data_IF_342469988330
#
_entry.id   IF_342469988330
#
_cell.length_a   1.000
_cell.length_b   1.000
_cell.length_c   1.000
_cell.angle_alpha   90.00
_cell.angle_beta   90.00
_cell.angle_gamma   90.00
#
_symmetry.space_group_name_H-M   'P 1'
#
loop_
_entity.id
_entity.type
_entity.pdbx_description
1 polymer ?
#
# COMPACT_ATOMS: atom_id res chain seq x y z
N UNK A 1 -17.85 -48.28 -5.06
CA UNK A 1 -17.10 -47.04 -5.61
C UNK A 1 -15.41 -47.61 -5.24
N UNK A 2 -14.74 -47.81 -5.91
CA UNK A 2 -13.67 -48.57 -5.69
C UNK A 2 -12.15 -47.89 -5.20
N UNK A 3 -11.47 -48.01 -4.14
CA UNK A 3 -10.24 -47.17 -3.98
C UNK A 3 -9.10 -47.65 -4.39
N UNK A 4 -8.84 -46.67 -5.00
CA UNK A 4 -7.50 -47.06 -5.98
C UNK A 4 -6.10 -46.59 -4.76
N UNK A 5 -5.90 -47.73 -4.63
CA UNK A 5 -4.56 -47.84 -3.78
C UNK A 5 -3.46 -47.72 -5.03
N UNK A 6 -2.41 -46.71 -4.70
CA UNK A 6 -0.87 -46.65 -5.51
C UNK A 6 -0.35 -46.18 -4.86
N UNK A 7 0.84 -47.43 -4.43
CA UNK A 7 2.13 -47.22 -3.73
C UNK A 7 2.77 -47.10 -4.52
N UNK A 8 3.99 -46.52 -4.81
CA UNK A 8 5.54 -46.63 -5.21
C UNK A 8 6.00 -45.18 -4.61
N UNK A 9 6.89 -45.65 -3.42
CA UNK A 9 8.51 -47.07 -3.30
C UNK A 9 9.36 -46.36 -4.84
N UNK A 10 10.25 -45.43 -4.42
CA UNK A 10 11.53 -45.11 -5.22
C UNK A 10 12.39 -44.67 -4.19
N UNK A 11 12.83 -45.52 -3.29
CA UNK A 11 14.16 -45.13 -2.54
C UNK A 11 15.38 -44.94 -3.60
N UNK A 12 16.69 -44.06 -3.52
CA UNK A 12 17.60 -44.04 -4.10
C UNK A 12 18.94 -42.96 -3.07
N UNK A 13 19.70 -43.44 -2.37
CA UNK A 13 20.77 -43.20 -2.09
C UNK A 13 21.26 -42.93 -2.81
N UNK A 14 21.76 -41.46 -2.74
CA UNK A 14 23.26 -40.67 -3.17
C UNK A 14 23.88 -40.37 -2.37
N UNK A 15 25.00 -41.30 -1.95
CA UNK A 15 26.29 -40.88 -1.77
C UNK A 15 27.18 -40.18 -2.91
N UNK A 16 27.73 -39.20 -2.99
CA UNK A 16 28.76 -38.54 -3.73
C UNK A 16 29.29 -37.93 -2.94
N UNK A 17 30.67 -38.36 -2.02
CA UNK A 17 31.70 -38.61 -1.87
C UNK A 17 32.73 -37.49 -2.79
N UNK A 18 33.65 -36.63 -2.06
CA UNK A 18 34.75 -35.96 -2.48
C UNK A 18 35.01 -35.70 -4.20
N UNK A 19 35.35 -34.50 -4.52
CA UNK A 19 36.34 -34.03 -5.88
C UNK A 19 36.64 -32.90 -5.62
N UNK A 20 37.84 -32.16 -4.65
CA UNK A 20 38.58 -30.85 -4.63
C UNK A 20 39.24 -31.30 -6.72
N UNK A 21 38.76 -29.98 -6.89
CA UNK A 21 39.58 -30.14 -8.30
C UNK A 21 40.74 -29.28 -8.27
N UNK A 22 41.97 -29.98 -8.43
CA UNK A 22 43.10 -29.01 -8.73
C UNK A 22 43.30 -28.83 -10.13
N UNK A 23 44.14 -26.93 -10.36
CA UNK A 23 44.75 -26.65 -10.93
C UNK A 23 43.86 -25.74 -11.57
N UNK A 24 43.94 -24.63 -11.10
CA UNK A 24 43.70 -22.95 -11.65
C UNK A 24 45.35 -22.65 -12.11
N UNK A 25 45.18 -23.06 -13.56
CA UNK A 25 46.52 -22.38 -14.89
C UNK A 25 46.86 -21.06 -14.39
N UNK A 26 48.07 -20.90 -14.55
CA UNK A 26 48.80 -19.77 -14.06
C UNK A 26 48.41 -18.57 -15.45
N UNK A 27 47.78 -17.89 -15.24
CA UNK A 27 48.05 -16.82 -16.49
C UNK A 27 49.44 -16.09 -16.76
N UNK A 28 49.33 -16.54 -17.67
CA UNK A 28 51.02 -16.31 -18.35
C UNK A 28 50.75 -14.54 -18.79
N UNK A 29 51.98 -14.25 -17.96
CA UNK A 29 52.55 -13.28 -18.59
C UNK A 29 52.81 -12.92 -20.31
N UNK A 30 51.95 -11.31 -20.85
CA UNK A 30 52.58 -11.18 -22.19
C UNK A 30 53.08 -10.02 -21.88
N UNK A 31 54.59 -10.46 -21.60
CA UNK A 31 55.38 -9.62 -22.14
C UNK A 31 55.56 -9.37 -23.44
N UNK A 32 55.50 -8.23 -24.11
CA UNK A 32 56.14 -7.75 -25.58
C UNK A 32 55.13 -6.50 -26.32
N UNK A 33 55.90 -5.29 -25.94
CA UNK A 33 56.74 -3.89 -26.39
C UNK A 33 55.92 -3.77 -28.15
N UNK A 34 55.86 -2.54 -27.72
CA UNK A 34 55.59 -1.49 -28.76
C UNK A 34 54.71 -0.65 -29.18
N UNK A 35 54.53 0.10 -28.84
CA UNK A 35 53.68 1.30 -28.74
C UNK A 35 53.35 2.26 -27.98
N UNK A 36 54.24 3.15 -27.25
CA UNK A 36 54.25 4.39 -26.40
C UNK A 36 53.95 5.26 -27.68
N UNK A 37 52.86 5.83 -27.40
CA UNK A 37 51.95 6.57 -27.92
C UNK A 37 51.11 7.31 -26.68
N UNK A 38 51.90 7.96 -25.58
CA UNK A 38 51.50 8.63 -24.34
C UNK A 38 50.76 10.03 -24.90
N UNK A 39 49.75 9.69 -25.02
CA UNK A 39 48.83 11.30 -24.78
C UNK A 39 47.85 10.93 -23.58
N UNK A 40 49.25 12.44 -23.05
CA UNK A 40 48.97 11.97 -21.65
C UNK A 40 47.98 13.13 -21.26
N UNK A 41 46.55 12.52 -21.37
CA UNK A 41 45.63 12.88 -20.99
C UNK A 41 45.70 13.02 -19.59
N UNK A 42 45.95 14.37 -18.82
CA UNK A 42 46.30 14.76 -17.18
C UNK A 42 44.55 14.79 -16.76
N UNK A 43 44.00 14.21 -16.10
CA UNK A 43 42.63 13.96 -15.63
C UNK A 43 42.66 14.85 -14.41
N UNK A 44 41.99 16.45 -14.98
CA UNK A 44 41.81 17.64 -14.33
C UNK A 44 40.82 16.84 -13.47
N UNK A 45 41.36 16.49 -12.01
CA UNK A 45 40.05 16.35 -11.17
C UNK A 45 39.23 17.74 -11.06
N UNK A 46 37.88 17.57 -11.75
CA UNK A 46 36.99 18.67 -11.72
C UNK A 46 36.49 19.20 -9.92
N UNK A 47 38.42 20.30 -9.66
CA UNK A 47 37.57 20.78 -8.40
C UNK A 47 35.92 21.67 -8.21
N UNK A 48 35.17 21.13 -9.13
CA UNK A 48 33.63 21.84 -8.41
C UNK A 48 33.01 21.33 -7.29
N UNK A 49 32.41 22.34 -6.81
CA UNK A 49 31.82 21.55 -5.73
C UNK A 49 31.07 20.24 -5.70
N UNK A 50 31.02 19.09 -4.97
CA UNK A 50 29.89 18.17 -5.59
C UNK A 50 28.95 18.82 -5.40
N UNK A 51 28.14 17.84 -6.45
CA UNK A 51 26.76 18.72 -6.62
C UNK A 51 25.79 17.82 -5.57
N UNK A 52 24.64 18.45 -4.75
CA UNK A 52 23.72 18.21 -4.02
C UNK A 52 23.49 17.39 -4.24
N UNK A 53 23.75 15.73 -3.56
CA UNK A 53 22.91 14.66 -4.88
C UNK A 53 22.01 14.24 -3.93
N UNK A 54 20.54 14.44 -3.94
CA UNK A 54 19.33 14.06 -3.78
C UNK A 54 19.11 13.12 -2.76
N UNK A 55 18.52 13.27 -1.82
CA UNK A 55 18.77 11.76 -1.01
C UNK A 55 17.69 10.66 -1.68
N UNK A 56 18.52 9.34 -2.12
CA UNK A 56 18.10 8.63 -2.75
C UNK A 56 16.73 7.97 -2.02
N UNK A 57 16.29 7.67 -1.07
CA UNK A 57 14.51 7.96 -0.44
C UNK A 57 13.73 8.55 -0.99
N UNK A 58 13.74 10.10 -1.28
CA UNK A 58 13.23 11.17 -2.34
C UNK A 58 13.28 10.81 -3.56
N UNK A 59 13.91 10.10 -4.42
CA UNK A 59 13.67 9.35 -5.82
C UNK A 59 12.97 8.05 -5.85
N UNK A 60 12.97 7.61 -4.74
CA UNK A 60 12.42 6.19 -4.84
C UNK A 60 10.97 6.52 -4.17
N UNK A 61 10.67 7.59 -3.56
CA UNK A 61 9.23 8.07 -3.31
C UNK A 61 8.35 8.94 -4.46
N UNK A 62 9.34 9.87 -4.81
CA UNK A 62 8.65 10.49 -5.86
C UNK A 62 8.50 9.22 -7.27
N UNK A 63 9.00 8.59 -7.46
CA UNK A 63 8.77 7.00 -8.77
C UNK A 63 7.66 6.75 -8.08
N UNK A 64 7.46 6.06 -7.03
CA UNK A 64 6.51 5.23 -6.18
C UNK A 64 5.34 6.46 -6.24
N UNK A 65 4.99 7.25 -5.47
CA UNK A 65 4.39 8.29 -5.88
C UNK A 65 3.78 8.61 -7.09
N UNK A 66 4.22 8.84 -7.88
CA UNK A 66 3.89 8.70 -9.26
C UNK A 66 3.24 7.73 -9.78
N UNK A 67 3.75 6.40 -10.04
CA UNK A 67 2.76 5.50 -10.11
C UNK A 67 1.78 5.11 -9.49
N UNK A 68 1.66 5.11 -8.09
CA UNK A 68 0.15 4.80 -7.41
C UNK A 68 -0.67 6.05 -7.65
N UNK A 69 0.09 7.13 -7.99
CA UNK A 69 -0.90 8.42 -8.02
C UNK A 69 -2.00 7.97 -10.14
N UNK A 70 -0.82 7.40 -10.86
CA UNK A 70 -1.21 7.15 -12.61
C UNK A 70 -2.60 6.06 -11.78
N UNK A 71 -2.24 5.10 -11.04
CA UNK A 71 -3.00 3.99 -10.69
C UNK A 71 -4.28 4.60 -10.31
N UNK A 72 -4.21 5.35 -9.37
CA UNK A 72 -5.56 5.55 -7.99
C UNK A 72 -6.17 7.27 -9.55
N UNK A 73 -5.68 7.66 -9.91
CA UNK A 73 -6.58 8.82 -11.23
C UNK A 73 -7.27 7.83 -11.79
N UNK A 74 -6.96 6.05 -12.15
CA UNK A 74 -7.77 5.40 -13.15
C UNK A 74 -8.48 4.48 -12.15
N UNK A 75 -7.99 4.19 -11.00
CA UNK A 75 -9.44 3.70 -10.07
C UNK A 75 -10.40 4.84 -10.14
N UNK A 76 -10.36 6.33 -9.75
CA UNK A 76 -11.40 7.15 -9.64
C UNK A 76 -12.21 7.84 -10.52
N UNK A 77 -11.38 7.32 -11.86
CA UNK A 77 -11.82 7.17 -12.98
C UNK A 77 -13.01 6.28 -13.08
N UNK A 78 -13.01 4.82 -12.87
CA UNK A 78 -13.75 3.81 -13.02
C UNK A 78 -14.77 3.51 -12.02
N UNK A 79 -15.10 4.61 -11.21
CA UNK A 79 -15.72 4.86 -9.90
C UNK A 79 -16.44 5.93 -9.94
N UNK A 80 -15.92 7.31 -10.33
CA UNK A 80 -16.84 8.23 -10.35
C UNK A 80 -17.82 8.51 -11.74
N UNK A 81 -17.34 7.74 -12.75
CA UNK A 81 -18.04 7.77 -13.83
C UNK A 81 -19.03 6.81 -13.70
N UNK A 82 -18.89 5.22 -13.69
CA UNK A 82 -20.01 4.74 -12.87
C UNK A 82 -21.61 5.37 -12.15
N UNK A 83 -20.63 6.16 -11.26
CA UNK A 83 -21.76 6.57 -10.13
C UNK A 83 -22.23 7.44 -10.82
N UNK A 84 -21.58 8.45 -11.22
CA UNK A 84 -22.78 9.68 -12.24
C UNK A 84 -23.64 8.78 -13.23
N UNK A 85 -23.17 7.81 -14.05
CA UNK A 85 -24.36 7.16 -14.90
C UNK A 85 -24.93 6.28 -14.16
N UNK A 86 -25.17 5.93 -12.71
CA UNK A 86 -25.83 5.93 -12.09
C UNK A 86 -26.88 6.68 -11.41
N UNK A 87 -26.52 7.88 -11.00
CA UNK A 87 -26.91 9.12 -10.51
C UNK A 87 -28.26 9.59 -11.71
N UNK A 88 -27.68 9.32 -12.78
CA UNK A 88 -28.46 10.00 -14.13
C UNK A 88 -29.63 8.84 -14.46
N UNK A 89 -29.41 7.07 -14.15
CA UNK A 89 -30.01 6.40 -14.49
C UNK A 89 -31.34 6.36 -13.59
N UNK A 90 -30.73 6.19 -11.91
CA UNK A 90 -31.79 6.21 -10.85
C UNK A 90 -32.74 7.91 -11.09
N UNK A 91 -32.16 8.77 -11.61
CA UNK A 91 -32.76 10.34 -11.89
C UNK A 91 -34.52 9.75 -12.70
N UNK A 92 -33.83 8.86 -13.93
CA UNK A 92 -34.98 8.46 -14.67
C UNK A 92 -35.92 7.50 -14.51
N UNK A 93 -35.93 6.55 -13.79
CA UNK A 93 -36.24 4.71 -13.67
C UNK A 93 -36.37 4.68 -11.72
N UNK A 94 -36.22 5.29 -11.10
CA UNK A 94 -36.02 4.91 -9.90
C UNK A 94 -35.92 6.40 -8.82
N UNK A 95 -35.97 5.67 -7.39
CA UNK A 95 -35.91 6.14 -6.26
C UNK A 95 -34.78 6.99 -5.46
N UNK A 96 -33.83 7.84 -5.46
CA UNK A 96 -32.73 8.49 -5.25
C UNK A 96 -32.67 8.50 -3.55
N UNK A 97 -33.29 7.44 -3.06
CA UNK A 97 -32.54 7.24 -1.47
C UNK A 97 -31.29 7.48 -0.73
N UNK A 98 -30.30 6.96 -1.94
CA UNK A 98 -28.72 7.07 -1.23
C UNK A 98 -28.05 7.44 -2.35
N UNK A 99 -26.95 7.46 -1.54
CA UNK A 99 -26.04 8.40 -1.89
C UNK A 99 -25.10 6.86 -2.83
N UNK A 100 -25.34 7.55 -3.98
CA UNK A 100 -24.30 6.57 -5.11
C UNK A 100 -22.59 6.43 -4.39
N UNK A 101 -22.22 7.60 -3.83
CA UNK A 101 -20.54 7.84 -4.25
C UNK A 101 -20.61 7.14 -3.11
N UNK A 102 -21.41 7.00 -1.40
CA UNK A 102 -20.98 6.37 -0.86
C UNK A 102 -20.21 4.73 -0.67
N UNK A 103 -20.88 4.45 -1.38
CA UNK A 103 -20.25 3.27 -2.16
C UNK A 103 -18.50 2.72 -2.44
N UNK A 104 -18.83 3.68 -3.04
CA UNK A 104 -17.10 4.17 -3.70
C UNK A 104 -16.17 4.12 -2.62
N UNK A 105 -16.77 4.52 -1.22
CA UNK A 105 -15.78 4.81 0.16
C UNK A 105 -15.21 3.24 0.70
N UNK A 106 -16.21 2.06 0.35
CA UNK A 106 -15.51 0.81 0.37
C UNK A 106 -14.12 0.20 -0.51
N UNK A 107 -14.80 0.86 -1.76
CA UNK A 107 -13.59 0.89 -2.99
C UNK A 107 -12.26 1.50 -2.72
N UNK A 108 -12.23 3.16 -1.77
CA UNK A 108 -11.35 3.47 -1.39
C UNK A 108 -10.24 2.97 -0.67
N UNK A 109 -11.00 2.05 0.91
CA UNK A 109 -10.24 1.75 1.47
C UNK A 109 -9.45 0.57 1.19
N UNK A 110 -10.34 -0.31 0.76
CA UNK A 110 -9.22 -1.78 0.11
C UNK A 110 -8.70 -1.74 -0.97
N UNK A 111 -9.09 -0.10 -2.01
CA UNK A 111 -8.06 -0.35 -3.61
C UNK A 111 -6.60 0.03 -2.72
N UNK A 112 -6.27 0.87 -1.93
CA UNK A 112 -4.98 1.17 -1.55
C UNK A 112 -4.48 0.09 -0.68
N UNK A 113 -4.98 -0.54 0.37
CA UNK A 113 -5.15 -1.73 0.84
C UNK A 113 -4.55 -2.96 -0.32
N UNK A 114 -5.13 -3.34 -1.37
CA UNK A 114 -4.66 -3.86 -2.14
C UNK A 114 -3.39 -3.39 -2.62
N UNK A 115 -3.42 -2.86 -3.44
CA UNK A 115 -1.86 -2.13 -3.89
C UNK A 115 -0.77 -1.97 -2.94
N UNK A 116 -0.76 -1.53 -1.53
CA UNK A 116 -0.17 -1.56 -0.76
C UNK A 116 0.48 -2.84 -0.53
N UNK A 117 -0.56 -4.24 -0.52
CA UNK A 117 0.21 -5.52 -0.01
C UNK A 117 0.83 -6.28 -1.23
N UNK A 118 0.38 -5.54 -2.86
CA UNK A 118 0.92 -6.39 -3.73
C UNK A 118 2.21 -5.57 -3.90
N UNK A 119 2.62 -4.07 -3.48
CA UNK A 119 3.59 -3.32 -3.42
C UNK A 119 4.84 -4.14 -2.65
N UNK A 120 4.32 -4.76 -1.33
CA UNK A 120 5.56 -5.14 -0.66
C UNK A 120 6.05 -6.76 -1.12
N UNK A 121 5.48 -7.14 -1.59
CA UNK A 121 5.07 -8.54 -2.67
C UNK A 121 6.36 -8.46 -3.73
N UNK A 122 6.42 -7.76 -4.47
CA UNK A 122 7.01 -7.22 -5.43
C UNK A 122 8.35 -5.84 -5.72
N UNK A 123 7.61 -5.03 -4.80
CA UNK A 123 9.07 -4.04 -4.82
C UNK A 123 10.30 -4.33 -3.71
N UNK A 124 9.90 -4.51 -2.71
CA UNK A 124 10.17 -4.85 -1.32
C UNK A 124 11.74 -5.55 -2.13
N UNK A 125 11.93 -6.81 -2.81
CA UNK A 125 12.80 -7.65 -3.39
C UNK A 125 13.83 -6.89 -4.50
N UNK A 126 12.78 -6.12 -5.12
CA UNK A 126 13.48 -5.18 -6.34
C UNK A 126 14.13 -4.17 -5.53
N UNK A 127 13.94 -3.74 -4.60
CA UNK A 127 14.30 -2.39 -4.01
C UNK A 127 16.11 -2.87 -3.52
N UNK A 128 15.94 -3.95 -2.79
CA UNK A 128 17.04 -4.86 -2.46
C UNK A 128 17.91 -4.87 -3.40
N UNK A 129 17.48 -5.51 -4.54
CA UNK A 129 18.39 -6.29 -5.38
C UNK A 129 18.92 -5.05 -6.32
N UNK A 130 18.29 -3.59 -6.06
CA UNK A 130 19.27 -2.04 -6.85
C UNK A 130 19.85 -2.19 -5.83
N UNK A 131 20.39 -2.43 -4.73
CA UNK A 131 21.37 -1.87 -3.60
C UNK A 131 20.73 -0.97 -2.93
N UNK A 132 19.66 -0.81 -3.21
CA UNK A 132 19.13 0.59 -1.76
C UNK A 132 18.83 -0.02 -0.42
N UNK A 133 19.05 0.91 0.72
CA UNK A 133 18.81 0.60 2.09
C UNK A 133 17.43 -0.21 2.38
N UNK A 134 17.04 -0.88 3.15
CA UNK A 134 16.03 -1.49 4.00
C UNK A 134 15.03 -0.16 4.61
N UNK A 135 16.44 0.71 5.21
CA UNK A 135 15.43 2.00 5.65
C UNK A 135 14.94 3.16 4.81
N UNK A 136 15.21 2.79 3.44
CA UNK A 136 14.80 4.21 2.44
C UNK A 136 13.78 3.64 2.05
N UNK A 137 13.61 2.25 1.90
CA UNK A 137 12.15 1.24 0.88
C UNK A 137 10.75 1.49 2.49
N UNK A 138 11.32 1.39 3.90
CA UNK A 138 10.09 1.68 4.86
C UNK A 138 9.91 2.81 4.92
N UNK A 139 10.75 4.09 4.42
CA UNK A 139 10.01 5.56 4.65
C UNK A 139 9.48 5.07 3.41
N UNK A 140 10.27 5.42 1.81
CA UNK A 140 9.48 5.87 1.14
C UNK A 140 7.80 5.71 0.84
N UNK A 141 8.10 3.80 1.61
CA UNK A 141 6.24 2.99 1.49
C UNK A 141 5.83 3.37 2.70
N UNK A 142 5.63 4.05 3.74
CA UNK A 142 4.85 4.23 4.40
C UNK A 142 4.51 6.15 4.50
N UNK A 143 5.32 6.90 4.05
CA UNK A 143 5.36 8.53 3.27
C UNK A 143 4.32 8.37 2.40
N UNK A 144 4.23 7.45 0.98
CA UNK A 144 3.92 6.89 -0.23
C UNK A 144 1.96 6.74 0.66
N UNK A 145 1.79 6.05 1.60
CA UNK A 145 0.90 5.24 1.53
C UNK A 145 -0.18 6.26 2.21
N UNK A 146 0.65 7.14 3.14
CA UNK A 146 -0.22 8.20 4.27
C UNK A 146 -0.54 9.45 3.22
N UNK A 147 0.15 9.75 1.71
CA UNK A 147 0.17 10.88 0.97
C UNK A 147 -0.79 10.37 0.19
N UNK A 148 -0.89 9.10 -0.35
CA UNK A 148 -1.93 8.40 -1.26
C UNK A 148 -3.35 8.18 -0.96
N UNK A 149 -3.42 7.84 0.72
CA UNK A 149 -4.22 7.96 1.93
C UNK A 149 -5.29 9.64 2.27
N UNK A 150 -3.94 10.53 1.93
CA UNK A 150 -5.07 11.94 2.07
C UNK A 150 -5.45 12.28 0.49
N UNK A 151 -4.95 12.01 -0.05
CA UNK A 151 -5.16 12.33 -1.54
C UNK A 151 -6.70 11.36 -1.96
N UNK A 152 -6.75 10.34 -1.67
CA UNK A 152 -8.14 9.79 -1.48
C UNK A 152 -9.14 10.33 -0.65
N UNK A 153 -8.97 10.88 0.39
CA UNK A 153 -9.83 11.52 1.23
C UNK A 153 -10.05 12.79 0.72
N UNK A 154 -9.34 13.80 -0.04
CA UNK A 154 -9.90 15.10 -0.56
C UNK A 154 -10.40 14.71 -1.82
N UNK A 155 -10.04 13.49 -2.76
CA UNK A 155 -11.53 13.21 -3.72
C UNK A 155 -12.48 12.55 -3.40
N UNK A 156 -12.75 11.92 -2.52
CA UNK A 156 -13.37 11.41 -1.75
C UNK A 156 -14.49 12.71 -1.45
N UNK A 157 -14.06 13.65 -0.40
CA UNK A 157 -14.94 14.55 -0.17
C UNK A 157 -15.38 15.54 -0.50
N UNK A 158 -14.35 15.67 -1.93
CA UNK A 158 -15.18 16.88 -3.38
C UNK A 158 -15.98 15.53 -3.43
N UNK A 159 -15.99 14.67 -4.09
CA UNK A 159 -16.81 14.23 -4.99
C UNK A 159 -18.29 13.84 -3.97
N UNK A 160 -17.99 13.74 -2.85
CA UNK A 160 -19.08 13.88 -1.70
C UNK A 160 -20.05 15.21 -1.58
N UNK A 161 -19.41 16.62 -1.52
CA UNK A 161 -19.51 18.13 -1.44
C UNK A 161 -20.33 18.12 -3.02
N UNK A 162 -19.85 17.69 -4.20
CA UNK A 162 -20.00 17.57 -5.40
C UNK A 162 -21.48 17.24 -5.75
N UNK A 163 -21.80 15.70 -5.40
CA UNK A 163 -23.02 14.71 -5.19
C UNK A 163 -24.03 15.69 -4.38
N UNK A 164 -23.61 16.80 -3.33
CA UNK A 164 -24.51 17.35 -2.40
C UNK A 164 -25.31 18.01 -3.06
N UNK A 165 -24.15 19.13 -3.76
CA UNK A 165 -24.85 19.84 -4.80
C UNK A 165 -25.74 19.59 -5.79
N UNK A 166 -25.36 18.65 -6.41
CA UNK A 166 -25.96 18.15 -7.55
C UNK A 166 -27.59 17.95 -6.40
N UNK A 167 -27.64 17.24 -6.28
CA UNK A 167 -29.15 16.63 -5.34
C UNK A 167 -29.74 18.01 -4.88
N UNK A 168 -28.96 18.99 -4.08
CA UNK A 168 -29.59 20.50 -3.98
C UNK A 168 -30.26 21.21 -5.02
N UNK A 169 -29.21 21.07 -6.29
CA UNK A 169 -29.59 22.32 -7.62
C UNK A 169 -30.80 21.36 -7.99
N UNK A 170 -30.87 20.09 -8.42
CA UNK A 170 -32.25 19.43 -8.41
C UNK A 170 -33.49 19.24 -7.87
N UNK A 171 -33.25 19.77 -5.89
CA UNK A 171 -34.37 19.56 -5.44
C UNK A 171 -34.58 18.03 -4.75
N UNK A 172 -33.80 16.96 -4.68
CA UNK A 172 -33.87 16.07 -4.57
C UNK A 172 -33.67 15.68 -2.67
N UNK A 173 -34.19 14.95 -2.44
CA UNK A 173 -34.09 14.88 -0.75
C UNK A 173 -33.03 14.46 -0.66
N UNK A 174 -32.19 15.49 0.56
CA UNK A 174 -31.00 14.86 1.27
C UNK A 174 -30.90 13.73 1.48
N UNK A 175 -30.20 13.12 1.58
CA UNK A 175 -30.06 11.87 2.49
C UNK A 175 -30.02 12.02 3.74
N UNK A 176 -31.14 10.99 4.27
CA UNK A 176 -31.27 11.38 5.99
C UNK A 176 -30.59 9.72 6.41
N UNK A 177 -30.41 9.26 6.08
CA UNK A 177 -29.89 7.77 6.40
C UNK A 177 -28.30 7.60 5.84
N UNK A 178 -28.10 7.07 6.81
CA UNK A 178 -26.40 6.79 6.68
C UNK A 178 -24.97 7.57 7.00
N UNK A 179 -24.02 7.39 6.06
CA UNK A 179 -23.29 8.27 5.76
C UNK A 179 -23.08 9.98 5.38
N UNK A 180 -24.19 9.91 4.97
CA UNK A 180 -24.62 11.42 4.41
C UNK A 180 -24.58 12.55 6.03
N UNK A 181 -24.87 11.52 7.48
CA UNK A 181 -24.90 12.60 7.78
C UNK A 181 -23.58 12.98 8.64
N UNK A 182 -22.01 12.21 8.41
CA UNK A 182 -21.08 13.16 8.24
C UNK A 182 -20.85 14.31 7.56
N UNK A 183 -21.42 14.36 6.07
CA UNK A 183 -21.51 15.59 5.46
C UNK A 183 -22.31 16.58 6.19
N UNK A 184 -23.19 16.40 7.10
CA UNK A 184 -24.14 17.06 7.68
C UNK A 184 -23.38 18.15 8.46
N UNK A 185 -22.07 17.61 9.55
CA UNK A 185 -21.12 17.47 10.68
C UNK A 185 -19.99 18.29 9.70
N UNK A 186 -20.13 18.23 8.39
CA UNK A 186 -19.24 19.53 7.26
C UNK A 186 -17.87 19.01 6.93
N UNK A 187 -17.44 19.65 5.91
CA UNK A 187 -16.56 18.76 5.10
C UNK A 187 -14.35 18.05 5.51
N UNK A 188 -14.63 19.05 6.74
CA UNK A 188 -13.43 18.98 7.55
C UNK A 188 -13.38 17.86 8.36
N UNK A 189 -14.76 17.30 8.87
CA UNK A 189 -14.80 15.95 9.52
C UNK A 189 -15.39 14.62 8.83
N UNK A 190 -15.65 14.75 7.82
CA UNK A 190 -15.64 14.16 6.49
C UNK A 190 -14.10 13.53 5.86
N UNK A 191 -13.73 15.08 5.59
CA UNK A 191 -12.08 14.59 5.62
C UNK A 191 -11.24 13.91 6.07
N UNK A 192 -11.12 14.38 7.40
CA UNK A 192 -10.22 13.16 8.75
C UNK A 192 -11.03 11.95 8.45
N UNK A 193 -12.19 11.79 9.01
CA UNK A 193 -12.16 10.41 8.89
C UNK A 193 -12.43 9.52 8.00
N UNK A 194 -12.28 9.90 6.55
CA UNK A 194 -12.32 9.28 5.23
C UNK A 194 -10.27 9.13 5.32
N UNK A 195 -9.46 10.53 5.77
CA UNK A 195 -8.13 9.89 5.51
C UNK A 195 -7.46 9.07 6.89
N UNK A 196 -8.21 9.31 7.67
CA UNK A 196 -7.51 7.95 8.73
C UNK A 196 -8.29 6.60 8.26
N UNK A 197 -9.59 6.36 7.91
CA UNK A 197 -10.02 4.86 6.72
C UNK A 197 -8.84 4.49 5.73
N UNK A 198 -8.73 5.53 4.87
CA UNK A 198 -7.94 5.28 3.52
C UNK A 198 -6.42 5.30 4.21
N UNK A 199 -5.97 5.79 5.14
CA UNK A 199 -4.26 5.87 5.25
C UNK A 199 -4.25 4.13 6.37
N UNK A 200 -5.52 3.79 7.22
CA UNK A 200 -5.85 2.88 7.63
C UNK A 200 -5.99 1.75 6.85
N UNK A 201 -6.28 1.73 5.96
CA UNK A 201 -6.28 0.65 4.67
C UNK A 201 -5.04 0.37 3.90
N UNK A 202 -4.27 1.63 3.73
CA UNK A 202 -2.98 1.36 3.12
C UNK A 202 -1.94 0.66 3.94
N UNK A 203 -2.06 1.20 5.25
CA UNK A 203 -0.86 0.80 6.22
C UNK A 203 -1.27 -0.46 6.49
N UNK A 204 -2.57 -1.18 6.64
CA UNK A 204 -3.10 -2.76 6.83
C UNK A 204 -2.64 -2.99 5.15
N UNK A 205 -2.75 -2.91 4.48
CA UNK A 205 -2.11 -3.63 3.25
C UNK A 205 -0.73 -3.73 3.49
N UNK A 206 0.60 -2.89 3.78
CA UNK A 206 1.74 -3.07 3.54
C UNK A 206 1.72 -4.09 5.30
N UNK A 207 1.00 -4.59 6.28
CA UNK A 207 1.15 -5.51 7.53
C UNK A 207 1.07 -6.37 7.12
N UNK A 208 -0.30 -6.82 6.13
CA UNK A 208 -0.68 -8.19 4.98
C UNK A 208 0.52 -8.50 4.34
N UNK A 209 1.16 -7.57 3.71
CA UNK A 209 2.25 -7.70 2.71
C UNK A 209 3.66 -8.15 2.77
N UNK A 210 4.14 -7.45 4.38
CA UNK A 210 5.12 -8.11 4.98
C UNK A 210 5.10 -9.32 5.60
N UNK A 211 3.85 -9.51 6.35
CA UNK A 211 3.31 -11.13 7.33
C UNK A 211 3.70 -12.57 5.93
N UNK A 212 2.84 -11.90 4.84
CA UNK A 212 2.95 -13.07 3.47
C UNK A 212 4.83 -13.14 3.41
N UNK A 213 5.41 -11.89 2.85
CA UNK A 213 6.08 -11.99 2.42
C UNK A 213 7.24 -12.94 3.13
N UNK A 214 7.32 -12.16 4.70
CA UNK A 214 8.00 -13.17 6.00
C UNK A 214 7.57 -14.53 6.26
N UNK A 215 6.75 -14.80 6.78
CA UNK A 215 6.10 -16.20 6.90
C UNK A 215 5.37 -17.23 5.82
N UNK A 216 5.48 -17.00 4.96
CA UNK A 216 5.10 -17.68 3.74
C UNK A 216 3.43 -17.97 3.71
N UNK A 217 2.68 -18.76 2.61
CA UNK A 217 1.13 -18.49 3.03
C UNK A 217 0.13 -18.58 3.92
N UNK A 218 0.99 -19.73 4.21
CA UNK A 218 0.31 -20.27 5.96
C UNK A 218 0.48 -19.39 7.13
N UNK A 219 1.37 -18.62 7.34
CA UNK A 219 1.56 -18.40 8.61
C UNK A 219 0.93 -16.81 8.39
N UNK A 220 1.01 -15.76 6.63
CA UNK A 220 0.18 -15.16 6.66
C UNK A 220 -0.97 -14.88 6.63
N UNK A 221 -1.31 -16.28 6.23
CA UNK A 221 -3.32 -16.34 6.65
C UNK A 221 -3.43 -16.12 8.20
N UNK A 222 -3.06 -17.30 8.95
CA UNK A 222 -3.14 -16.69 10.36
C UNK A 222 -2.87 -15.77 10.73
N UNK A 223 -2.19 -14.80 10.78
CA UNK A 223 -1.64 -13.21 10.60
C UNK A 223 -2.86 -12.33 10.07
N UNK A 224 -3.90 -13.17 9.63
CA UNK A 224 -4.55 -11.86 8.23
C UNK A 224 -5.73 -11.51 9.67
N UNK A 225 -6.26 -11.80 10.59
CA UNK A 225 -7.07 -11.53 11.26
C UNK A 225 -6.62 -9.85 11.87
N UNK A 226 -5.29 -10.47 12.77
CA UNK A 226 -4.79 -9.47 13.06
C UNK A 226 -3.91 -8.25 12.35
N UNK A 227 -3.89 -8.68 10.88
CA UNK A 227 -3.07 -7.18 10.13
C UNK A 227 -4.15 -6.45 9.13
N UNK A 228 -5.23 -7.41 9.37
CA UNK A 228 -6.56 -6.83 8.54
C UNK A 228 -7.20 -5.67 9.76
N UNK A 229 -6.95 -5.64 11.23
CA UNK A 229 -7.94 -5.65 11.98
C UNK A 229 -7.81 -3.94 12.05
N UNK A 230 -6.30 -2.97 11.89
CA UNK A 230 -6.29 -1.62 12.00
C UNK A 230 -6.97 -0.69 10.53
N UNK A 231 -7.45 -1.35 9.77
CA UNK A 231 -8.22 -0.93 8.51
C UNK A 231 -9.91 -1.07 9.54
N UNK A 232 -10.34 -2.31 9.69
CA UNK A 232 -11.46 -2.79 10.17
C UNK A 232 -11.96 -2.03 11.24
N UNK A 233 -11.53 -2.03 12.26
CA UNK A 233 -11.32 -1.11 13.42
C UNK A 233 -11.42 0.84 13.35
N UNK A 234 -10.68 1.60 12.40
CA UNK A 234 -10.58 2.42 11.83
C UNK A 234 -11.83 2.50 11.16
N UNK A 235 -12.19 1.87 9.92
CA UNK A 235 -13.34 2.07 9.62
C UNK A 235 -15.25 1.70 10.39
N UNK A 236 -14.76 0.72 11.12
CA UNK A 236 -16.26 0.92 12.71
C UNK A 236 -16.14 1.91 13.42
N UNK A 237 -14.75 2.59 13.93
CA UNK A 237 -14.69 3.81 14.39
C UNK A 237 -15.36 5.07 13.82
N UNK A 238 -14.60 5.04 12.84
CA UNK A 238 -15.16 6.34 11.94
C UNK A 238 -16.36 6.18 11.24
N UNK A 239 -17.04 4.75 11.26
CA UNK A 239 -18.34 4.61 10.67
C UNK A 239 -19.36 5.15 11.98
N UNK A 240 -19.09 5.01 12.83
CA UNK A 240 -20.20 5.14 14.21
C UNK A 240 -20.29 6.70 14.22
N UNK A 241 -18.85 7.62 14.27
CA UNK A 241 -19.03 8.78 14.14
C UNK A 241 -19.92 9.53 13.08
N UNK A 242 -19.50 8.86 12.24
CA UNK A 242 -20.40 9.32 10.40
C UNK A 242 -21.94 9.18 10.46
N UNK A 243 -22.46 7.86 11.34
CA UNK A 243 -23.31 7.41 11.53
C UNK A 243 -24.47 7.93 12.66
N UNK A 244 -23.92 8.75 13.57
CA UNK A 244 -25.23 9.14 14.69
C UNK A 244 -25.48 7.75 15.37
N UNK A 245 -25.15 6.75 15.02
CA UNK A 245 -25.93 5.67 15.80
C UNK A 245 -25.68 5.04 17.31
N UNK A 246 -26.07 4.96 17.48
CA UNK A 246 -26.02 5.02 19.37
C UNK A 246 -26.01 3.14 19.56
N UNK A 247 -25.13 2.68 19.14
CA UNK A 247 -25.06 0.95 19.04
C UNK A 247 -23.92 1.11 20.36
N UNK A 248 -24.82 1.14 21.55
CA UNK A 248 -24.44 0.62 22.61
C UNK A 248 -22.95 0.42 23.47
N UNK A 249 -22.12 1.69 23.10
CA UNK A 249 -21.24 2.56 24.58
C UNK A 249 -22.30 3.69 24.95
N UNK A 250 -22.41 3.34 26.14
CA UNK A 250 -22.95 4.47 26.77
C UNK A 250 -21.63 5.62 27.57
N UNK A 251 -21.93 6.61 26.72
CA UNK A 251 -20.72 7.66 27.03
C UNK A 251 -20.81 9.16 26.37
N UNK A 252 -22.04 10.20 26.90
CA UNK A 252 -21.94 11.36 26.99
C UNK A 252 -20.66 11.95 26.86
N UNK A 253 -19.74 11.71 26.20
CA UNK A 253 -18.77 12.81 25.86
C UNK A 253 -18.29 13.08 24.67
N UNK A 254 -17.95 14.01 24.03
CA UNK A 254 -17.51 14.35 22.80
C UNK A 254 -16.31 13.31 22.22
N UNK A 255 -17.18 12.48 21.83
CA UNK A 255 -16.13 11.32 21.24
C UNK A 255 -15.03 11.56 20.08
N UNK A 256 -15.42 12.78 19.22
CA UNK A 256 -14.39 12.85 18.37
C UNK A 256 -13.01 13.03 18.24
N UNK A 257 -12.52 13.57 19.22
CA UNK A 257 -11.20 13.98 19.52
C UNK A 257 -10.76 12.79 20.00
N UNK A 258 -11.59 11.66 21.10
CA UNK A 258 -10.78 10.48 22.01
C UNK A 258 -11.16 9.59 20.31
N UNK A 259 -11.97 9.53 19.44
CA UNK A 259 -11.95 8.72 18.54
C UNK A 259 -10.50 8.68 17.54
N UNK A 260 -10.76 9.93 16.99
CA UNK A 260 -9.63 10.50 16.31
C UNK A 260 -8.54 9.61 16.74
N UNK A 261 -8.26 10.49 18.02
CA UNK A 261 -6.89 10.03 18.86
C UNK A 261 -6.28 8.39 19.04
N UNK A 262 -7.39 7.35 19.12
CA UNK A 262 -7.33 6.23 19.09
C UNK A 262 -7.18 5.65 17.53
N UNK A 263 -8.01 6.24 16.85
CA UNK A 263 -7.42 6.21 15.20
C UNK A 263 -5.89 5.98 14.81
N UNK A 264 -5.09 7.01 14.91
CA UNK A 264 -4.18 7.92 14.84
C UNK A 264 -2.99 6.71 15.74
N UNK A 265 -3.33 6.28 16.89
CA UNK A 265 -2.55 5.55 17.91
C UNK A 265 -2.64 4.23 16.88
N UNK A 266 -3.73 3.32 16.45
CA UNK A 266 -3.64 2.06 15.70
C UNK A 266 -2.85 2.34 15.01
N UNK A 267 -3.52 3.39 13.46
CA UNK A 267 -2.71 3.43 12.83
C UNK A 267 -0.87 3.34 12.69
N UNK A 268 -0.33 4.34 13.85
CA UNK A 268 0.97 4.85 14.33
C UNK A 268 1.02 3.28 14.85
N UNK A 269 0.49 2.49 15.44
CA UNK A 269 1.10 1.39 15.82
C UNK A 269 1.34 0.06 14.76
N UNK A 270 0.46 0.36 14.01
CA UNK A 270 0.29 -0.24 12.95
C UNK A 270 1.54 -0.26 11.63
N UNK A 271 1.70 0.85 11.77
CA UNK A 271 3.22 1.43 11.17
C UNK A 271 4.11 0.94 11.42
N UNK A 272 4.47 1.15 12.76
CA UNK A 272 5.70 0.85 13.58
C UNK A 272 5.93 -0.68 13.22
N UNK A 273 4.46 -1.76 13.75
CA UNK A 273 4.70 -2.98 13.61
C UNK A 273 5.54 -3.09 12.41
N UNK A 274 4.68 -2.36 11.18
CA UNK A 274 5.39 -3.01 9.85
C UNK A 274 7.10 -2.88 9.43
N UNK A 275 7.29 -1.60 10.45
CA UNK A 275 8.54 -0.95 10.26
C UNK A 275 9.07 -2.16 10.67
N UNK A 276 9.12 -2.67 12.44
CA UNK A 276 10.17 -3.64 12.91
C UNK A 276 9.87 -5.33 11.77
N UNK A 277 8.64 -4.66 11.15
CA UNK A 277 8.71 -6.48 10.48
C UNK A 277 9.75 -6.44 9.49
N UNK A 278 9.68 -5.57 8.69
CA UNK A 278 10.46 -4.84 7.82
C UNK A 278 11.30 -4.69 7.69
N UNK A 279 12.38 -4.44 8.59
CA UNK A 279 13.57 -4.09 9.58
C UNK A 279 14.56 -5.51 8.98
N UNK A 280 13.61 -5.92 9.77
CA UNK A 280 14.11 -8.06 10.04
C UNK A 280 13.76 -8.74 8.78
N UNK A 281 12.90 -8.66 8.01
CA UNK A 281 13.24 -9.30 6.83
C UNK A 281 13.99 -10.13 6.35
N UNK A 282 14.48 -11.45 6.17
CA UNK A 282 15.41 -12.04 5.52
C UNK A 282 15.36 -11.47 4.03
N UNK A 283 16.29 -11.19 3.74
CA UNK A 283 16.32 -11.41 1.85
C UNK A 283 16.35 -12.81 1.50
N UNK A 284 15.69 -13.56 0.83
CA UNK A 284 15.18 -14.35 -0.01
C UNK A 284 16.06 -14.21 -1.18
N UNK A 285 17.33 -15.10 -1.24
CA UNK A 285 18.08 -15.40 -2.21
C UNK A 285 16.58 -16.14 -3.51
N UNK A 286 15.92 -15.43 -4.29
CA UNK A 286 15.28 -15.93 -5.16
C UNK A 286 15.84 -17.66 -5.81
N UNK A 287 14.90 -18.59 -5.32
CA UNK A 287 15.07 -19.69 -6.03
C UNK A 287 14.79 -19.74 -7.50
N UNK A 288 16.83 -20.11 -7.57
CA UNK A 288 17.94 -20.42 -9.23
C UNK A 288 17.43 -21.73 -9.12
N UNK A 289 17.04 -22.30 -8.28
CA UNK A 289 16.71 -23.87 -8.69
C UNK A 289 15.12 -24.31 -8.68
N UNK A 290 14.80 -24.52 -9.68
CA UNK A 290 13.31 -25.35 -10.15
C UNK A 290 13.58 -25.53 -11.98
#
# INVERSE_FOLDING_TARGET
MTKGSVRSANGRPHSTTGGRPPGRPAHADPSTTGGQMTTGTTATTPTGPAPLRRPQWVRVLLVMLRALLVQSLWFWVWVLVPAAVAIVLLDRFGDLDMSVVQFARYGGIWYPFALSFIGVGIQFTVHVANGLTRRSYIRAVLVTTLLIGLAYAVLMTAAMVVERAVYTANGWAPYTSGHSASLVAGAGSLFAATALAFTAGGVSGLLVGIAFYRGGALRGFLALPLTVSPAVVVMLLTDDVAAGRDWTFPATVSTVPLTAALCLALIAAAATAFHLLARSAPVSKGLATS
#
